data_IF_220874495971
#
_entry.id   IF_220874495971
#
_cell.length_a   1.000
_cell.length_b   1.000
_cell.length_c   1.000
_cell.angle_alpha   90.00
_cell.angle_beta   90.00
_cell.angle_gamma   90.00
#
_symmetry.space_group_name_H-M   'P 1'
#
loop_
_entity.id
_entity.type
_entity.pdbx_description
1 polymer ?
#
# COMPACT_ATOMS: atom_id res chain seq x y z
N UNK A 1 -37.23 23.83 8.82
CA UNK A 1 -36.27 23.27 10.37
C UNK A 1 -35.44 21.80 9.84
N UNK A 2 -34.47 21.33 9.19
CA UNK A 2 -33.89 20.41 9.17
C UNK A 2 -32.59 20.26 9.88
N UNK A 3 -32.53 19.30 10.74
CA UNK A 3 -31.58 19.47 12.16
C UNK A 3 -30.47 18.68 11.47
N UNK A 4 -29.57 19.26 11.70
CA UNK A 4 -27.87 18.00 12.15
C UNK A 4 -27.85 16.97 11.22
N UNK A 5 -26.92 17.27 10.19
CA UNK A 5 -25.81 16.50 9.49
C UNK A 5 -24.17 17.02 9.91
N UNK A 6 -23.89 17.00 11.34
CA UNK A 6 -22.44 17.64 11.52
C UNK A 6 -21.69 16.06 11.57
N UNK A 7 -21.68 15.52 10.76
CA UNK A 7 -20.44 14.14 10.90
C UNK A 7 -19.47 14.05 10.92
N UNK A 8 -18.94 14.85 11.59
CA UNK A 8 -17.56 15.10 11.82
C UNK A 8 -17.28 14.19 12.55
N UNK A 9 -16.40 13.45 11.70
CA UNK A 9 -15.58 12.33 12.03
C UNK A 9 -14.39 13.23 12.96
N UNK A 10 -14.12 13.17 14.47
CA UNK A 10 -13.29 13.41 15.50
C UNK A 10 -12.04 12.96 15.52
N UNK A 11 -12.36 11.66 15.24
CA UNK A 11 -11.60 10.57 15.45
C UNK A 11 -10.02 10.52 14.54
N UNK A 12 -9.93 11.48 13.74
CA UNK A 12 -8.62 11.68 12.96
C UNK A 12 -7.30 12.58 13.84
N UNK A 13 -8.06 13.66 14.90
CA UNK A 13 -7.28 14.35 15.53
C UNK A 13 -6.87 13.73 16.83
N UNK A 14 -7.47 12.37 16.89
CA UNK A 14 -7.34 11.63 18.46
C UNK A 14 -5.90 11.08 18.25
N UNK A 15 -5.23 11.21 19.40
CA UNK A 15 -3.61 11.17 20.00
C UNK A 15 -3.96 9.31 20.33
N UNK A 16 -3.18 8.42 19.68
CA UNK A 16 -3.03 6.77 20.28
C UNK A 16 -1.42 6.80 20.48
N UNK A 17 -1.41 6.12 21.54
CA UNK A 17 0.05 5.56 21.65
C UNK A 17 0.45 4.64 20.62
N UNK A 18 1.91 4.65 20.81
CA UNK A 18 2.20 3.25 19.44
C UNK A 18 1.47 1.80 19.96
N UNK A 19 1.16 1.50 21.08
CA UNK A 19 0.61 0.41 21.62
C UNK A 19 -0.64 0.10 21.27
N UNK A 20 -1.45 1.21 21.68
CA UNK A 20 -2.97 1.31 21.20
C UNK A 20 -3.28 1.09 19.67
N UNK A 21 -2.12 2.15 18.91
CA UNK A 21 -2.19 2.19 17.06
C UNK A 21 -2.00 0.75 16.84
N UNK A 22 -0.85 0.28 17.31
CA UNK A 22 -0.66 -1.28 17.19
C UNK A 22 -2.10 -2.47 17.12
N UNK A 23 -2.48 -2.18 17.96
CA UNK A 23 -3.69 -2.84 18.82
C UNK A 23 -5.14 -2.54 17.69
N UNK A 24 -4.90 -0.96 17.63
CA UNK A 24 -6.20 -0.65 16.95
C UNK A 24 -6.55 -0.96 15.50
N UNK A 25 -5.51 -0.59 14.87
CA UNK A 25 -5.37 -0.27 13.61
C UNK A 25 -4.47 -1.47 12.54
N UNK A 26 -3.77 -2.48 13.48
CA UNK A 26 -3.26 -3.64 12.67
C UNK A 26 -3.42 -5.00 13.78
N UNK A 27 -4.89 -4.82 14.76
CA UNK A 27 -5.40 -6.29 15.68
C UNK A 27 -4.13 -7.28 15.92
N UNK A 28 -2.73 -6.31 16.49
CA UNK A 28 -1.47 -6.87 16.82
C UNK A 28 -0.51 -7.47 15.81
N UNK A 29 -0.92 -7.27 15.05
CA UNK A 29 -0.11 -7.97 13.64
C UNK A 29 1.26 -7.06 13.62
N UNK A 30 0.97 -6.19 13.90
CA UNK A 30 2.11 -4.94 13.90
C UNK A 30 2.79 -4.81 15.36
N UNK A 31 3.84 -4.53 15.74
CA UNK A 31 3.96 -3.80 17.05
C UNK A 31 5.09 -2.70 17.53
N UNK A 32 4.48 -2.01 18.91
CA UNK A 32 5.36 -0.74 18.89
C UNK A 32 6.53 -0.59 18.18
N UNK A 33 7.79 -1.75 18.82
CA UNK A 33 8.82 -2.08 17.70
C UNK A 33 8.87 -1.35 16.37
N UNK A 34 7.94 -1.77 15.40
CA UNK A 34 8.03 -1.98 14.03
C UNK A 34 7.49 -0.57 14.15
N UNK A 35 6.38 0.11 14.40
CA UNK A 35 6.17 1.39 13.97
C UNK A 35 7.48 2.17 14.77
N UNK A 36 8.28 1.96 15.79
CA UNK A 36 9.14 3.05 15.68
C UNK A 36 10.17 2.95 14.75
N UNK A 37 10.05 1.26 14.17
CA UNK A 37 11.38 1.66 12.99
C UNK A 37 10.66 2.60 11.81
N UNK A 38 9.42 2.38 11.68
CA UNK A 38 9.16 3.01 10.29
C UNK A 38 8.94 4.59 10.72
N UNK A 39 8.61 5.42 11.77
CA UNK A 39 9.12 6.50 12.21
C UNK A 39 10.45 6.69 11.83
N UNK A 40 11.52 6.22 12.05
CA UNK A 40 12.83 6.52 11.87
C UNK A 40 13.25 6.40 10.68
N UNK A 41 12.46 5.30 10.02
CA UNK A 41 12.58 5.44 8.49
C UNK A 41 11.96 6.52 7.78
N UNK A 42 10.83 7.80 8.48
CA UNK A 42 10.78 8.51 8.41
C UNK A 42 9.13 8.71 7.18
N UNK A 43 8.83 6.88 7.46
CA UNK A 43 7.39 6.67 6.66
C UNK A 43 6.15 7.31 7.58
N UNK A 44 6.56 6.68 9.01
CA UNK A 44 5.24 7.01 10.10
C UNK A 44 5.60 8.93 11.18
N UNK A 45 4.55 9.94 10.80
CA UNK A 45 4.53 10.74 11.84
C UNK A 45 4.47 10.72 13.10
N UNK A 46 5.11 11.34 13.93
CA UNK A 46 5.06 10.59 15.10
C UNK A 46 4.96 12.16 16.30
N UNK A 47 3.92 12.25 17.28
CA UNK A 47 3.75 13.42 17.78
C UNK A 47 4.37 13.05 19.04
N UNK A 48 5.61 13.98 19.65
CA UNK A 48 6.27 13.25 20.95
C UNK A 48 5.91 14.26 21.99
N UNK A 49 5.45 13.57 23.02
CA UNK A 49 4.81 14.53 24.40
C UNK A 49 5.64 13.79 25.58
N UNK A 50 6.32 14.47 25.92
CA UNK A 50 6.39 13.87 27.36
C UNK A 50 7.68 12.56 27.49
N UNK A 51 8.26 13.01 26.71
CA UNK A 51 8.99 11.52 26.16
C UNK A 51 8.48 10.25 25.82
N UNK A 52 6.63 10.54 25.66
CA UNK A 52 5.78 8.98 25.07
C UNK A 52 5.50 9.15 23.69
N UNK A 53 5.77 8.58 22.59
CA UNK A 53 5.46 8.76 21.30
C UNK A 53 3.63 8.69 20.94
N UNK A 54 3.27 9.01 20.11
CA UNK A 54 1.78 9.51 19.92
C UNK A 54 1.63 9.77 18.14
N UNK A 55 0.34 8.63 17.66
CA UNK A 55 0.06 8.51 16.12
C UNK A 55 -1.29 9.19 16.85
N UNK A 56 -1.77 9.89 15.02
CA UNK A 56 -2.95 9.85 14.48
C UNK A 56 -3.59 9.00 13.76
N UNK A 57 -4.87 8.69 13.80
CA UNK A 57 -5.37 7.52 12.74
C UNK A 57 -4.88 8.08 11.31
N UNK A 58 -5.01 9.56 11.06
CA UNK A 58 -4.35 10.04 9.91
C UNK A 58 -2.96 9.82 9.71
N UNK A 59 -2.18 9.85 10.57
CA UNK A 59 -0.92 9.40 9.95
C UNK A 59 -0.47 7.95 10.16
N UNK A 60 -0.99 6.87 10.65
CA UNK A 60 -1.20 5.80 9.95
C UNK A 60 -1.47 5.61 8.63
N UNK A 61 -2.78 6.29 8.15
CA UNK A 61 -2.75 5.77 6.70
C UNK A 61 -2.23 6.19 5.86
N UNK A 62 -1.49 7.50 6.45
CA UNK A 62 -0.55 8.09 5.50
C UNK A 62 0.61 6.78 5.17
N UNK A 63 1.23 6.75 6.72
CA UNK A 63 2.20 5.16 6.73
C UNK A 63 1.89 3.96 5.69
N UNK A 64 0.52 4.07 5.91
CA UNK A 64 0.61 2.54 5.10
C UNK A 64 0.51 2.53 3.58
N UNK A 65 0.48 3.87 3.16
CA UNK A 65 0.33 4.94 1.34
C UNK A 65 1.99 4.82 1.38
N UNK A 66 2.45 5.22 2.02
CA UNK A 66 4.05 4.99 2.17
C UNK A 66 4.87 3.80 2.16
N UNK A 67 4.27 2.86 2.52
CA UNK A 67 4.73 1.89 2.58
C UNK A 67 4.26 0.91 1.91
N UNK A 68 3.55 1.16 0.11
CA UNK A 68 2.79 0.45 -0.39
C UNK A 68 4.27 0.02 -1.19
N UNK A 69 4.66 -1.41 -1.83
CA UNK A 69 5.44 -1.62 -2.49
C UNK A 69 4.69 -1.73 -4.15
N UNK A 70 5.38 -2.03 -5.29
CA UNK A 70 5.03 -2.13 -6.70
C UNK A 70 4.71 -3.72 -6.28
N UNK A 71 3.50 -3.90 -6.60
CA UNK A 71 3.42 -5.23 -7.67
C UNK A 71 4.37 -5.71 -8.26
N UNK A 72 4.95 -6.74 -8.33
CA UNK A 72 6.07 -7.40 -9.25
C UNK A 72 4.81 -7.40 -10.62
N UNK A 73 5.43 -6.94 -11.68
CA UNK A 73 4.31 -7.22 -12.77
C UNK A 73 4.74 -8.35 -13.22
N UNK A 74 3.51 -9.25 -13.12
CA UNK A 74 3.55 -10.45 -13.50
C UNK A 74 4.42 -10.75 -15.29
N UNK A 75 5.70 -11.09 -15.55
CA UNK A 75 6.11 -10.99 -17.53
C UNK A 75 5.03 -11.46 -18.04
N UNK A 76 4.93 -9.97 -18.83
CA UNK A 76 3.60 -9.89 -19.91
C UNK A 76 4.16 -11.67 -20.73
N UNK A 77 3.67 -12.37 -20.89
CA UNK A 77 4.00 -13.55 -22.07
C UNK A 77 3.49 -12.47 -23.45
N UNK A 78 5.14 -12.62 -23.72
CA UNK A 78 5.07 -12.10 -24.92
C UNK A 78 4.41 -12.70 -26.14
N UNK A 79 3.02 -11.92 -26.27
CA UNK A 79 2.02 -12.80 -27.36
C UNK A 79 3.26 -12.72 -28.66
N UNK A 80 3.72 -14.15 -28.63
CA UNK A 80 4.29 -14.33 -30.30
C UNK A 80 2.99 -14.58 -31.08
N UNK A 81 3.14 -13.60 -32.43
CA UNK A 81 2.45 -13.82 -33.58
C UNK A 81 1.60 -15.13 -33.52
N UNK A 82 0.64 -15.35 -33.66
CA UNK A 82 -0.08 -16.61 -33.67
C UNK A 82 -0.28 -16.59 -35.07
N UNK A 83 1.08 -16.80 -35.87
CA UNK A 83 1.16 -17.58 -37.27
C UNK A 83 0.45 -18.63 -37.59
N UNK A 84 -0.45 -19.15 -38.04
CA UNK A 84 -1.05 -20.48 -38.28
C UNK A 84 0.32 -21.47 -38.69
N UNK A 85 0.14 -22.45 -38.66
CA UNK A 85 0.79 -23.75 -38.93
C UNK A 85 0.79 -23.58 -40.52
N UNK A 86 -0.09 -23.09 -41.39
CA UNK A 86 -0.16 -23.40 -42.55
C UNK A 86 0.62 -22.17 -43.23
N UNK A 87 0.61 -20.96 -42.62
CA UNK A 87 1.14 -20.01 -42.68
C UNK A 87 2.83 -20.29 -42.54
N UNK A 88 3.56 -20.78 -41.72
CA UNK A 88 4.65 -21.17 -41.72
C UNK A 88 5.34 -21.82 -42.53
N UNK A 89 4.57 -23.23 -43.01
CA UNK A 89 4.79 -23.96 -43.81
C UNK A 89 4.81 -23.57 -45.34
N UNK A 90 3.52 -22.12 -45.79
CA UNK A 90 3.68 -21.35 -46.98
C UNK A 90 5.06 -20.44 -46.94
N UNK A 91 5.79 -20.09 -45.81
CA UNK A 91 7.18 -19.22 -46.21
C UNK A 91 8.04 -20.50 -46.18
N UNK A 92 7.80 -21.47 -45.49
CA UNK A 92 9.33 -22.35 -45.71
C UNK A 92 9.47 -23.62 -47.44
N UNK A 93 8.20 -23.20 -48.04
CA UNK A 93 7.81 -24.01 -49.13
C UNK A 93 8.02 -23.01 -50.48
N UNK A 94 8.18 -21.50 -50.07
CA UNK A 94 8.84 -20.69 -50.63
C UNK A 94 10.25 -21.04 -50.87
N UNK A 95 10.66 -22.27 -51.76
CA UNK A 95 12.11 -22.44 -52.14
C UNK A 95 12.17 -20.95 -53.43
N UNK A 96 13.27 -20.57 -52.66
CA UNK A 96 13.80 -19.50 -54.03
C UNK A 96 14.04 -20.12 -55.27
N UNK A 97 13.84 -19.52 -56.95
CA UNK A 97 14.38 -20.29 -57.72
C UNK A 97 15.95 -20.40 -58.10
#
# INVERSE_FOLDING_TARGET
MSALRDGRTTDDATLYTLAEAAELFFSRKLTKSALRTEARKGNLEVIRIANKDFVTRRSVMDMVERCKVPAKAKPQATQLPSVSAQETLRVLLRKPK
#
